data_IF_327065902169
#
_entry.id   IF_327065902169
#
_cell.length_a   1.000
_cell.length_b   1.000
_cell.length_c   1.000
_cell.angle_alpha   90.00
_cell.angle_beta   90.00
_cell.angle_gamma   90.00
#
_symmetry.space_group_name_H-M   'P 1'
#
loop_
_entity.id
_entity.type
_entity.pdbx_description
1 polymer ?
#
# COMPACT_ATOMS: atom_id res chain seq x y z
N UNK A 1 -5.87 3.97 -22.17
CA UNK A 1 -6.42 3.66 -20.97
C UNK A 1 -5.87 2.54 -20.30
N UNK A 2 -5.27 3.21 -19.37
CA UNK A 2 -4.57 1.90 -18.38
C UNK A 2 -6.35 1.35 -17.48
N UNK A 3 -6.18 -0.13 -17.47
CA UNK A 3 -6.75 -0.79 -17.02
C UNK A 3 -6.01 -1.21 -15.38
N UNK A 4 -4.76 -0.64 -15.46
CA UNK A 4 -4.01 -0.96 -14.02
C UNK A 4 -4.07 -0.19 -13.08
N UNK A 5 -4.72 -0.97 -11.90
CA UNK A 5 -5.17 -0.07 -10.77
C UNK A 5 -3.61 -1.22 -9.83
N UNK A 6 -2.58 -0.14 -8.87
CA UNK A 6 -1.98 -1.38 -8.52
C UNK A 6 -2.22 -0.69 -6.55
N UNK A 7 -2.04 -1.88 -5.90
CA UNK A 7 -1.91 -1.64 -4.47
C UNK A 7 -0.13 -1.96 -3.94
N UNK A 8 0.92 -1.16 -3.19
CA UNK A 8 1.46 -1.88 -2.33
C UNK A 8 1.14 -2.40 -0.57
N UNK A 9 1.31 -3.19 -0.29
CA UNK A 9 0.73 -3.20 1.20
C UNK A 9 2.54 -3.29 1.97
N UNK A 10 2.44 -2.41 2.50
CA UNK A 10 4.15 -2.37 3.41
C UNK A 10 3.60 -2.22 4.96
N UNK A 11 4.03 -2.79 6.13
CA UNK A 11 3.86 -1.90 7.42
C UNK A 11 4.12 -0.86 7.88
N UNK A 12 5.24 0.58 7.17
CA UNK A 12 5.43 1.35 7.60
C UNK A 12 5.96 2.03 6.53
N UNK A 13 6.57 3.20 6.40
CA UNK A 13 7.40 4.27 5.58
C UNK A 13 8.23 5.29 6.07
N UNK A 14 9.07 4.44 7.08
CA UNK A 14 9.95 5.57 7.79
C UNK A 14 11.29 5.50 7.08
N UNK A 15 11.97 4.22 7.27
CA UNK A 15 12.97 3.93 6.04
C UNK A 15 13.67 2.67 6.15
N UNK A 16 14.50 2.90 4.90
CA UNK A 16 14.45 1.13 4.81
C UNK A 16 14.43 0.55 3.63
N UNK A 17 15.34 -0.42 3.13
CA UNK A 17 15.56 -0.88 1.73
C UNK A 17 13.99 -1.05 1.06
N UNK A 18 13.23 -1.47 1.76
CA UNK A 18 11.72 -2.26 1.61
C UNK A 18 10.61 -0.77 1.60
N UNK A 19 10.57 0.40 2.24
CA UNK A 19 10.44 1.48 2.35
C UNK A 19 10.58 2.40 1.22
N UNK A 20 12.08 2.39 0.82
CA UNK A 20 12.18 3.49 0.05
C UNK A 20 11.53 3.13 -1.30
N UNK A 21 12.74 1.16 -1.67
CA UNK A 21 11.54 0.69 -3.17
C UNK A 21 9.94 0.94 -2.83
N UNK A 22 8.89 0.85 -1.87
CA UNK A 22 7.78 1.08 -2.48
C UNK A 22 7.99 2.43 -3.13
N UNK A 23 8.36 3.72 -2.34
CA UNK A 23 7.89 5.25 -3.00
C UNK A 23 8.79 5.03 -4.22
N UNK A 24 9.91 4.08 -4.60
CA UNK A 24 10.61 4.45 -5.94
C UNK A 24 9.28 3.98 -6.93
N UNK A 25 8.67 2.68 -6.39
CA UNK A 25 7.53 2.04 -7.77
C UNK A 25 6.46 2.88 -7.87
N UNK A 26 6.36 3.25 -6.63
CA UNK A 26 5.27 4.57 -6.44
C UNK A 26 5.54 5.54 -7.09
N UNK A 27 6.85 6.72 -7.18
CA UNK A 27 6.86 7.15 -8.49
C UNK A 27 7.46 7.03 -9.67
N UNK A 28 7.49 5.88 -10.17
CA UNK A 28 7.61 5.37 -11.62
C UNK A 28 6.43 5.07 -12.02
N UNK A 29 5.67 4.53 -10.97
CA UNK A 29 3.81 4.75 -11.65
C UNK A 29 3.39 5.92 -12.27
N UNK A 30 3.46 6.69 -10.90
CA UNK A 30 2.97 8.05 -10.97
C UNK A 30 3.29 8.90 -12.53
N UNK A 31 5.16 8.44 -12.75
CA UNK A 31 5.57 9.35 -13.96
C UNK A 31 4.83 8.94 -15.69
N UNK A 32 4.21 7.55 -15.12
CA UNK A 32 3.70 6.90 -16.01
C UNK A 32 2.08 7.18 -16.25
N UNK A 33 1.55 7.47 -15.13
CA UNK A 33 0.11 8.36 -15.17
C UNK A 33 -0.74 7.10 -14.58
N UNK A 34 0.15 5.99 -14.22
CA UNK A 34 -0.98 4.97 -13.24
C UNK A 34 -1.43 5.37 -11.79
N UNK A 35 -2.33 5.71 -11.52
CA UNK A 35 -3.01 5.22 -10.42
C UNK A 35 -2.43 4.14 -9.69
N UNK A 36 -2.04 4.70 -8.49
CA UNK A 36 -1.56 3.59 -7.65
C UNK A 36 -1.76 4.22 -5.91
N UNK A 37 -1.70 2.97 -5.19
CA UNK A 37 -2.19 3.13 -4.09
C UNK A 37 -1.31 2.47 -2.80
N UNK A 38 -1.18 2.83 -1.97
CA UNK A 38 -0.29 2.11 -1.18
C UNK A 38 -1.33 1.87 0.57
N UNK A 39 -0.97 0.99 1.33
CA UNK A 39 -1.68 0.51 2.32
C UNK A 39 -0.49 0.73 3.12
N UNK A 40 -0.72 1.18 4.10
CA UNK A 40 0.72 1.51 5.72
C UNK A 40 0.10 1.79 6.75
N UNK A 41 0.85 2.15 7.51
CA UNK A 41 0.58 2.89 9.00
C UNK A 41 1.13 3.77 8.85
N UNK A 42 1.53 4.38 7.77
CA UNK A 42 2.29 5.90 7.54
C UNK A 42 3.47 5.75 8.03
N UNK A 43 3.94 6.68 7.65
CA UNK A 43 5.61 6.99 7.86
C UNK A 43 6.33 8.50 6.97
N UNK A 44 7.33 8.81 7.38
CA UNK A 44 7.66 10.22 6.65
C UNK A 44 8.00 10.14 5.30
N UNK A 45 8.36 8.97 4.73
CA UNK A 45 8.61 8.62 3.44
C UNK A 45 7.51 9.14 2.73
N UNK A 46 6.27 9.14 2.66
CA UNK A 46 4.78 9.07 2.75
C UNK A 46 5.02 10.63 1.85
N UNK A 47 5.69 11.50 2.34
CA UNK A 47 5.71 13.18 2.33
C UNK A 47 5.89 13.05 0.33
N UNK A 48 7.23 12.09 -0.04
CA UNK A 48 8.13 11.86 -1.12
C UNK A 48 6.86 11.24 -2.54
N UNK A 49 5.85 10.79 -2.01
CA UNK A 49 4.81 10.54 -3.14
C UNK A 49 4.34 11.32 -4.28
N UNK A 50 3.93 11.01 -5.07
CA UNK A 50 3.05 11.95 -5.87
C UNK A 50 1.92 11.84 -5.70
N UNK A 51 1.19 13.16 -5.17
CA UNK A 51 -0.58 13.12 -4.44
C UNK A 51 -1.21 12.85 -6.04
N UNK A 52 -1.23 13.01 -7.00
CA UNK A 52 -2.00 13.07 -8.05
C UNK A 52 -1.93 11.88 -8.65
N UNK A 53 -1.49 10.59 -8.45
CA UNK A 53 -1.53 9.47 -8.90
C UNK A 53 -1.43 8.45 -7.81
N UNK A 54 -0.94 8.90 -6.48
CA UNK A 54 -0.93 8.24 -5.35
C UNK A 54 -1.77 7.99 -4.16
N UNK A 55 -2.91 7.35 -3.60
CA UNK A 55 -3.42 7.31 -2.79
C UNK A 55 -2.92 6.05 -1.72
N UNK A 56 -3.44 6.82 -0.14
CA UNK A 56 -2.39 5.96 0.80
C UNK A 56 -3.63 5.71 1.55
N UNK A 57 -3.59 4.64 2.02
CA UNK A 57 -4.81 4.05 3.11
C UNK A 57 -4.19 3.74 4.28
N UNK A 58 -4.23 4.43 5.47
CA UNK A 58 -3.46 4.08 6.74
C UNK A 58 -4.42 3.15 7.15
N UNK A 59 -3.91 1.76 7.84
CA UNK A 59 -4.02 0.90 8.20
C UNK A 59 -3.06 0.70 9.88
N UNK A 60 -3.41 -0.56 10.52
CA UNK A 60 -2.59 -0.69 11.42
C UNK A 60 -1.83 -2.21 10.79
N UNK A 61 -1.34 -1.81 9.57
CA UNK A 61 -0.80 -3.86 9.40
C UNK A 61 0.65 -3.64 9.81
N UNK A 62 1.08 -2.76 10.22
CA UNK A 62 2.55 -3.05 11.21
C UNK A 62 1.45 -3.63 12.81
N UNK A 63 0.62 -4.16 13.08
CA UNK A 63 0.30 -4.59 14.31
C UNK A 63 0.75 -5.65 14.79
N UNK A 64 1.21 -6.40 15.31
CA UNK A 64 1.16 -7.89 15.85
C UNK A 64 0.41 -8.35 16.50
N UNK A 65 -0.82 -7.92 16.75
CA UNK A 65 -2.23 -8.26 17.64
C UNK A 65 -3.02 -9.02 16.32
N UNK A 66 -3.03 -10.45 16.60
CA UNK A 66 -3.40 -11.47 15.43
C UNK A 66 -4.58 -11.36 15.36
N UNK A 67 -5.51 -10.52 17.05
CA UNK A 67 -7.01 -10.65 17.13
C UNK A 67 -7.61 -9.49 16.11
N UNK A 68 -6.83 -8.66 15.59
CA UNK A 68 -6.99 -7.43 14.51
C UNK A 68 -7.48 -8.11 13.14
N UNK A 69 -6.21 -9.34 12.94
CA UNK A 69 -6.19 -9.53 11.69
C UNK A 69 -7.54 -9.62 10.67
N UNK A 70 -8.21 -10.11 11.59
CA UNK A 70 -9.47 -10.47 10.08
C UNK A 70 -9.95 -8.97 10.28
N UNK A 71 -9.98 -8.02 10.89
CA UNK A 71 -10.58 -6.77 11.22
C UNK A 71 -9.37 -5.82 9.68
N UNK A 72 -8.58 -6.06 9.75
CA UNK A 72 -7.98 -5.48 8.57
C UNK A 72 -7.45 -5.89 7.44
N UNK A 73 -7.92 -7.35 7.72
CA UNK A 73 -8.30 -7.99 6.15
C UNK A 73 -9.44 -7.58 5.40
N UNK A 74 -10.58 -7.41 6.43
CA UNK A 74 -11.61 -7.04 6.13
C UNK A 74 -11.32 -5.78 5.29
N UNK A 75 -10.64 -4.70 5.84
CA UNK A 75 -10.71 -3.53 5.69
C UNK A 75 -9.35 -3.59 3.95
N UNK A 76 -8.93 -4.33 3.80
CA UNK A 76 -8.11 -4.23 2.82
C UNK A 76 -8.78 -4.81 1.47
N UNK A 77 -9.81 -5.44 1.84
CA UNK A 77 -10.32 -6.23 0.86
C UNK A 77 -11.43 -5.13 0.30
N UNK A 78 -12.04 -4.23 1.13
CA UNK A 78 -12.74 -3.16 1.07
C UNK A 78 -11.96 -1.80 0.06
N UNK A 79 -11.05 -1.80 0.37
CA UNK A 79 -10.15 -1.22 -0.65
C UNK A 79 -9.68 -1.67 -1.95
N UNK A 80 -9.10 -2.83 -1.78
CA UNK A 80 -9.42 -3.23 -3.21
C UNK A 80 -10.49 -3.28 -4.27
N UNK A 81 -11.81 -3.55 -3.61
CA UNK A 81 -12.68 -3.89 -4.36
C UNK A 81 -13.34 -2.23 -5.03
N UNK A 82 -13.38 -1.10 -3.62
CA UNK A 82 -13.87 -0.01 -4.07
C UNK A 82 -12.80 0.91 -5.33
N UNK A 83 -11.92 0.48 -5.06
CA UNK A 83 -10.88 1.35 -6.20
C UNK A 83 -11.07 0.40 -7.11
N UNK A 84 -11.22 -0.91 -7.57
CA UNK A 84 -11.07 -1.83 -8.54
C UNK A 84 -9.33 -2.23 -8.85
N UNK A 85 -8.84 -2.38 -8.01
CA UNK A 85 -7.83 -2.39 -7.72
C UNK A 85 -7.47 -4.07 -8.29
N UNK A 86 -6.43 -4.45 -9.41
CA UNK A 86 -6.33 -5.49 -9.88
C UNK A 86 -4.92 -5.96 -9.65
N UNK A 87 -3.96 -5.08 -8.80
CA UNK A 87 -2.78 -5.70 -8.88
C UNK A 87 -2.22 -5.36 -6.79
N UNK A 88 -2.17 -6.66 -6.60
CA UNK A 88 -1.70 -6.47 -4.86
C UNK A 88 -0.06 -6.77 -4.90
N UNK A 89 0.58 -5.56 -4.51
CA UNK A 89 2.18 -6.04 -3.76
C UNK A 89 2.49 -6.25 -2.66
N UNK A 90 2.47 -7.78 -1.85
CA UNK A 90 2.87 -7.10 -0.19
C UNK A 90 4.30 -7.78 -0.07
N UNK A 91 4.82 -6.26 0.75
CA UNK A 91 6.09 -6.11 0.50
C UNK A 91 6.71 -6.78 2.04
N UNK A 92 5.95 -7.19 3.34
CA UNK A 92 6.43 -8.10 4.52
C UNK A 92 5.75 -8.91 4.40
N UNK A 93 6.37 -9.47 5.86
CA UNK A 93 5.83 -11.06 5.57
C UNK A 93 4.65 -10.62 6.50
N UNK A 94 4.39 -9.62 7.25
CA UNK A 94 3.30 -9.54 8.18
C UNK A 94 2.09 -9.19 7.69
N UNK A 95 1.81 -8.12 6.52
CA UNK A 95 0.51 -8.32 5.49
C UNK A 95 0.29 -9.58 4.51
N UNK A 96 1.14 -9.84 4.45
CA UNK A 96 1.16 -11.36 3.90
C UNK A 96 0.17 -12.55 4.98
N UNK A 97 0.85 -12.22 6.06
CA UNK A 97 -0.21 -13.32 6.85
C UNK A 97 -1.78 -12.81 7.22
N UNK A 98 -1.79 -11.42 7.12
CA UNK A 98 -3.57 -11.57 6.95
C UNK A 98 -4.45 -11.41 5.74
N UNK A 99 -3.65 -11.51 4.75
CA UNK A 99 -4.38 -11.97 2.90
C UNK A 99 -4.41 -13.28 3.10
#
# INVERSE_FOLDING_TARGET
>A
MSSFNVVQIIPSLESGGAERGTIDVSNYLSELEINNNIISNGGRLLNETNKDFTNHFKLPVDSKNFITYPFIASRISKIINKNNINIAHIRSRGPAWIL
#
